data_IF_999783745982
#
_entry.id   IF_999783745982
#
_cell.length_a   1.000
_cell.length_b   1.000
_cell.length_c   1.000
_cell.angle_alpha   90.00
_cell.angle_beta   90.00
_cell.angle_gamma   90.00
#
_symmetry.space_group_name_H-M   'P 1'
#
loop_
_entity.id
_entity.type
_entity.pdbx_description
1 polymer ?
#
# COMPACT_ATOMS: atom_id res chain seq x y z
N UNK A 1 24.43 20.77 13.19
CA UNK A 1 25.44 19.21 12.85
C UNK A 1 25.91 19.12 11.58
N UNK A 2 27.43 18.09 12.16
CA UNK A 2 28.22 17.78 11.36
C UNK A 2 28.47 16.47 10.93
N UNK A 3 28.99 16.09 10.16
CA UNK A 3 29.84 14.65 9.46
C UNK A 3 28.34 13.65 10.09
N UNK A 4 27.48 14.20 9.07
CA UNK A 4 26.42 13.00 8.60
C UNK A 4 26.89 12.18 7.88
N UNK A 5 26.58 10.99 7.67
CA UNK A 5 27.08 9.76 6.93
C UNK A 5 26.16 8.83 6.82
N UNK A 6 25.91 7.91 5.74
CA UNK A 6 25.24 7.03 5.85
C UNK A 6 26.32 5.63 5.14
N UNK A 7 25.89 4.21 6.11
CA UNK A 7 26.23 2.77 5.85
C UNK A 7 25.27 2.28 5.13
N UNK A 8 25.40 0.98 4.16
CA UNK A 8 24.34 0.40 3.66
C UNK A 8 24.49 -1.30 4.56
N UNK A 9 23.55 -1.37 4.95
CA UNK A 9 23.31 -2.96 5.41
C UNK A 9 22.21 -3.67 4.50
N UNK A 10 22.06 -4.71 5.04
CA UNK A 10 20.67 -5.81 4.11
C UNK A 10 19.46 -4.82 4.48
N UNK A 11 19.34 -4.26 3.21
CA UNK A 11 17.76 -3.35 3.51
C UNK A 11 17.47 -2.26 4.40
N UNK A 12 18.81 -1.76 5.27
CA UNK A 12 18.43 -0.98 5.92
C UNK A 12 19.74 0.20 5.78
N UNK A 13 19.41 1.49 5.54
CA UNK A 13 21.00 2.32 5.85
C UNK A 13 20.76 3.10 7.30
N UNK A 14 22.51 2.60 7.80
CA UNK A 14 22.52 3.31 9.24
C UNK A 14 23.12 4.41 8.99
N UNK A 15 22.00 5.63 9.60
CA UNK A 15 22.34 7.14 9.31
C UNK A 15 23.48 7.58 10.84
N UNK A 16 24.41 7.95 10.85
CA UNK A 16 25.15 8.70 11.65
C UNK A 16 25.81 9.77 11.48
N UNK A 17 25.50 10.67 12.96
CA UNK A 17 26.26 11.76 12.16
C UNK A 17 27.05 13.06 13.57
N UNK A 18 27.92 13.90 14.14
CA UNK A 18 28.33 14.29 15.34
C UNK A 18 27.67 14.96 16.04
N UNK A 19 27.89 14.79 17.36
CA UNK A 19 27.30 15.34 18.44
C UNK A 19 27.67 17.21 18.52
N UNK A 20 26.87 17.99 19.40
CA UNK A 20 27.30 19.35 18.70
C UNK A 20 27.90 19.65 20.45
N UNK A 21 28.94 19.46 20.44
CA UNK A 21 30.41 19.53 21.86
C UNK A 21 29.58 20.65 22.66
N UNK A 22 28.89 21.79 22.49
CA UNK A 22 29.15 23.12 23.13
C UNK A 22 27.40 22.67 23.50
N UNK A 23 26.54 22.25 23.75
CA UNK A 23 25.02 22.26 23.84
C UNK A 23 25.00 20.98 24.85
N UNK A 24 23.63 21.28 25.35
CA UNK A 24 23.55 19.91 26.44
C UNK A 24 21.80 19.63 25.77
N UNK A 25 21.51 17.99 25.80
CA UNK A 25 19.82 18.33 26.16
C UNK A 25 19.24 18.79 24.57
N UNK A 26 19.64 18.68 23.54
CA UNK A 26 19.60 18.47 22.13
C UNK A 26 18.51 17.54 21.73
N UNK A 27 17.88 17.27 20.88
CA UNK A 27 17.42 16.47 20.36
C UNK A 27 17.10 16.70 18.67
N UNK A 28 17.16 15.59 17.95
CA UNK A 28 17.49 15.05 16.60
C UNK A 28 16.76 14.74 15.94
N UNK A 29 16.44 15.33 14.53
CA UNK A 29 15.20 14.63 13.76
C UNK A 29 16.01 14.25 12.44
N UNK A 30 15.64 13.07 11.95
CA UNK A 30 16.61 12.92 10.75
C UNK A 30 15.42 12.27 9.47
N UNK A 31 16.16 12.74 8.36
CA UNK A 31 15.72 13.39 6.81
C UNK A 31 16.25 11.63 5.96
N UNK A 32 15.19 11.63 5.02
CA UNK A 32 15.61 10.69 3.61
C UNK A 32 14.96 11.34 2.52
N UNK A 33 15.67 11.33 1.80
CA UNK A 33 15.03 11.78 0.44
C UNK A 33 15.68 10.85 -1.12
N UNK A 34 15.01 10.42 -1.66
CA UNK A 34 15.57 10.05 -2.88
C UNK A 34 16.16 11.10 -4.01
N UNK A 35 15.61 11.97 -4.12
CA UNK A 35 16.61 13.19 -4.23
C UNK A 35 17.48 14.64 -3.62
N UNK A 36 18.69 15.15 -3.89
CA UNK A 36 19.26 15.52 -3.28
C UNK A 36 19.10 16.75 -2.44
N UNK A 37 19.13 16.82 -1.30
CA UNK A 37 18.56 17.72 -0.40
C UNK A 37 19.45 19.23 -0.25
N UNK A 38 19.20 20.27 -0.37
CA UNK A 38 19.25 21.88 -0.70
C UNK A 38 19.18 21.93 1.06
N UNK A 39 20.07 22.70 1.68
CA UNK A 39 20.04 23.70 2.72
C UNK A 39 20.87 24.97 2.61
N UNK A 40 21.08 25.51 1.16
CA UNK A 40 21.50 26.55 0.97
C UNK A 40 20.59 27.96 1.55
N UNK A 41 20.88 29.22 0.89
CA UNK A 41 20.30 30.37 1.50
C UNK A 41 19.11 30.77 -0.18
N UNK A 42 17.98 30.63 1.00
CA UNK A 42 16.87 30.12 0.41
C UNK A 42 16.10 29.42 -0.22
N UNK A 43 16.92 27.82 0.33
CA UNK A 43 16.39 26.56 0.26
C UNK A 43 14.59 27.05 1.03
N UNK A 44 13.80 25.73 0.33
CA UNK A 44 12.66 25.53 1.24
C UNK A 44 13.59 24.50 2.49
N UNK A 45 12.45 24.39 3.81
CA UNK A 45 12.63 23.84 4.91
C UNK A 45 12.75 22.17 4.60
N UNK A 46 13.47 21.39 5.29
CA UNK A 46 14.03 20.07 4.74
C UNK A 46 13.11 19.03 4.70
N UNK A 47 11.79 19.48 6.22
CA UNK A 47 10.92 18.94 6.03
C UNK A 47 9.61 18.89 4.55
N UNK A 48 9.73 19.34 4.33
CA UNK A 48 9.34 20.32 2.51
C UNK A 48 10.21 19.09 1.51
N UNK A 49 11.45 18.92 1.48
CA UNK A 49 12.02 18.25 0.74
C UNK A 49 12.44 16.88 1.06
N UNK A 50 12.22 15.93 2.55
CA UNK A 50 12.82 14.83 2.25
C UNK A 50 11.59 14.09 3.50
N UNK A 51 11.33 12.98 3.71
CA UNK A 51 10.95 12.47 4.77
C UNK A 51 11.12 12.49 5.64
N UNK A 52 10.76 12.28 6.91
CA UNK A 52 11.19 11.84 8.25
C UNK A 52 11.47 10.36 8.75
N UNK A 53 12.36 9.87 9.12
CA UNK A 53 13.06 8.63 9.24
C UNK A 53 12.77 8.32 11.20
N UNK A 54 13.06 9.73 11.78
CA UNK A 54 13.31 9.55 12.63
C UNK A 54 12.99 10.60 13.02
N UNK A 55 12.78 11.24 14.85
CA UNK A 55 12.10 12.01 15.40
C UNK A 55 12.68 12.46 16.78
N UNK A 56 13.09 12.94 17.37
CA UNK A 56 13.51 12.95 18.81
C UNK A 56 14.40 11.98 19.19
N UNK A 57 15.35 11.96 18.35
CA UNK A 57 16.70 11.34 19.44
C UNK A 57 17.53 11.93 19.33
N UNK A 58 17.50 11.29 20.76
CA UNK A 58 18.34 11.74 22.29
C UNK A 58 19.82 11.84 21.78
N UNK A 59 20.38 13.24 22.41
CA UNK A 59 21.98 13.53 22.85
C UNK A 59 22.77 11.76 23.34
N UNK A 60 23.73 11.91 22.69
CA UNK A 60 24.21 10.71 22.50
C UNK A 60 24.05 9.25 21.65
N UNK A 61 22.98 9.40 21.16
CA UNK A 61 22.68 8.28 20.42
C UNK A 61 23.29 8.43 18.59
N UNK A 62 23.32 9.26 18.62
CA UNK A 62 23.58 10.30 17.26
C UNK A 62 24.06 9.03 16.43
N UNK A 63 22.64 8.35 16.41
CA UNK A 63 22.40 7.10 14.81
C UNK A 63 20.68 7.27 14.96
N UNK A 64 20.56 6.54 13.05
CA UNK A 64 19.49 6.56 13.30
C UNK A 64 19.27 5.39 12.02
N UNK A 65 18.12 4.39 12.37
CA UNK A 65 17.96 3.43 11.31
C UNK A 65 17.13 3.49 10.10
N UNK A 66 17.29 3.61 8.79
CA UNK A 66 16.15 3.73 7.56
C UNK A 66 16.28 2.19 6.94
N UNK A 67 15.03 1.62 7.28
CA UNK A 67 14.29 0.60 6.54
C UNK A 67 14.26 0.77 5.03
N UNK A 68 14.72 0.24 3.86
CA UNK A 68 14.22 0.33 2.81
C UNK A 68 13.60 -0.41 1.77
N UNK A 69 12.68 -0.24 1.37
CA UNK A 69 11.35 -0.83 0.87
C UNK A 69 11.47 -0.84 -0.55
N UNK A 70 10.59 -1.43 -1.32
CA UNK A 70 10.44 -1.78 -2.14
C UNK A 70 9.06 -1.94 -2.83
N UNK A 71 8.17 -1.86 -3.79
CA UNK A 71 7.36 -2.94 -4.42
C UNK A 71 8.04 -3.97 -5.61
N UNK A 72 9.44 -3.48 -5.90
CA UNK A 72 10.57 -4.39 -6.34
C UNK A 72 11.12 -4.99 -5.80
N UNK A 73 11.09 -6.55 -6.32
CA UNK A 73 12.78 -7.23 -5.21
C UNK A 73 13.68 -6.79 -5.60
N UNK A 74 14.53 -6.29 -4.48
CA UNK A 74 15.72 -6.53 -4.63
C UNK A 74 16.27 -5.33 -5.49
N UNK A 75 15.03 -4.08 -5.65
CA UNK A 75 15.51 -3.00 -6.55
C UNK A 75 16.59 -2.00 -5.97
N UNK A 76 17.63 -1.69 -6.00
CA UNK A 76 18.61 -0.61 -5.97
C UNK A 76 18.28 1.05 -6.00
N UNK A 77 18.20 1.51 -4.85
CA UNK A 77 17.28 2.85 -4.31
C UNK A 77 18.74 3.89 -3.78
N UNK A 78 18.62 4.90 -4.43
CA UNK A 78 19.65 6.33 -3.75
C UNK A 78 19.37 6.95 -2.78
N UNK A 79 19.59 7.14 -1.85
CA UNK A 79 19.14 7.65 -0.55
C UNK A 79 20.02 9.09 -0.19
N UNK A 80 19.59 10.18 -0.01
CA UNK A 80 19.99 11.40 0.93
C UNK A 80 19.81 11.44 1.93
N UNK A 81 20.54 11.77 3.13
CA UNK A 81 20.04 12.17 4.51
C UNK A 81 20.75 13.49 4.64
N UNK A 82 19.55 14.34 5.45
CA UNK A 82 19.65 15.37 6.79
C UNK A 82 19.76 15.15 8.34
N UNK A 83 20.30 15.53 8.58
CA UNK A 83 19.75 15.72 9.91
C UNK A 83 19.69 17.18 10.93
N UNK A 84 18.64 17.50 11.29
CA UNK A 84 18.18 18.71 11.78
C UNK A 84 18.13 18.60 13.38
N UNK A 85 19.12 20.00 14.24
CA UNK A 85 19.23 19.41 15.89
C UNK A 85 18.04 20.76 16.44
N UNK A 86 17.57 20.26 17.25
CA UNK A 86 16.72 21.16 18.18
C UNK A 86 17.42 21.18 20.00
N UNK A 87 17.51 22.66 20.22
CA UNK A 87 17.82 23.13 21.22
C UNK A 87 17.28 22.58 22.63
N UNK A 88 17.01 22.36 23.84
CA UNK A 88 16.63 22.06 24.68
C UNK A 88 15.36 23.38 24.85
N UNK A 89 15.60 24.55 24.18
CA UNK A 89 14.71 26.02 23.53
C UNK A 89 13.51 25.73 22.63
N UNK A 90 13.73 24.46 22.05
CA UNK A 90 13.22 24.24 20.44
C UNK A 90 13.62 25.55 19.55
N UNK A 91 14.53 25.68 19.63
CA UNK A 91 15.51 26.62 18.18
C UNK A 91 15.96 25.69 17.64
N UNK A 92 15.92 25.44 15.94
CA UNK A 92 15.98 24.55 15.25
C UNK A 92 17.62 24.72 14.30
N UNK A 93 18.52 24.56 14.51
CA UNK A 93 19.96 24.60 13.91
C UNK A 93 19.90 24.19 12.22
N UNK A 94 20.79 25.03 11.84
CA UNK A 94 20.88 24.43 10.28
C UNK A 94 21.21 22.75 9.87
N UNK A 95 20.35 22.17 9.11
CA UNK A 95 20.68 20.94 8.47
C UNK A 95 21.80 20.40 8.51
N UNK A 96 22.62 19.47 9.00
CA UNK A 96 23.51 18.84 8.46
C UNK A 96 23.13 17.87 6.94
N UNK A 97 24.30 17.72 6.51
CA UNK A 97 23.74 17.10 5.40
C UNK A 97 24.73 15.52 4.99
N UNK A 98 24.35 14.86 4.40
CA UNK A 98 25.34 13.15 3.77
C UNK A 98 26.49 14.20 2.71
N UNK A 99 27.37 13.85 2.74
CA UNK A 99 28.02 13.85 1.71
C UNK A 99 27.39 12.67 0.43
N UNK A 100 26.79 13.70 -0.43
CA UNK A 100 25.92 12.62 -1.96
C UNK A 100 25.06 11.79 -1.47
N UNK A 101 24.79 10.71 -2.35
CA UNK A 101 23.78 9.56 -1.87
C UNK A 101 24.13 8.08 -1.48
N UNK A 102 23.36 7.05 -0.93
CA UNK A 102 24.06 5.88 -0.81
C UNK A 102 23.06 5.19 -1.11
N UNK A 103 23.85 4.21 -2.24
CA UNK A 103 22.92 2.93 -2.87
C UNK A 103 22.65 2.01 -1.71
N UNK A 104 21.48 1.43 -1.80
CA UNK A 104 21.57 0.42 -1.31
C UNK A 104 19.98 -0.54 -1.83
N UNK A 105 20.18 -1.59 -1.42
CA UNK A 105 19.33 -2.94 -2.18
C UNK A 105 17.57 -2.39 -0.87
N UNK A 106 16.67 -2.47 -1.65
CA UNK A 106 15.29 -2.66 -1.01
C UNK A 106 14.77 -4.08 -0.91
N UNK A 107 13.94 -4.37 0.21
CA UNK A 107 13.45 -5.45 0.64
C UNK A 107 12.17 -5.10 -0.38
N UNK A 108 11.93 -5.97 -1.16
CA UNK A 108 10.50 -6.06 -2.19
C UNK A 108 9.17 -6.52 -0.51
N UNK A 109 8.43 -5.60 -0.80
CA UNK A 109 7.03 -5.52 -0.08
C UNK A 109 6.09 -5.49 -0.87
N UNK A 110 4.81 -6.11 -0.60
CA UNK A 110 3.47 -5.80 -1.05
C UNK A 110 2.97 -4.23 -0.95
N UNK A 111 3.13 -3.54 -1.77
CA UNK A 111 2.95 -2.09 -1.78
C UNK A 111 2.13 -1.75 -3.30
N UNK A 112 1.11 -0.45 -3.10
CA UNK A 112 0.86 -0.30 -4.22
C UNK A 112 1.75 0.79 -5.21
N UNK A 113 2.16 0.39 -6.12
CA UNK A 113 3.46 0.65 -6.86
C UNK A 113 2.78 1.87 -7.94
N UNK A 114 3.58 2.63 -7.92
CA UNK A 114 3.27 3.78 -9.23
C UNK A 114 3.98 3.48 -10.30
N UNK A 115 4.69 2.38 -10.70
CA UNK A 115 4.92 1.91 -11.69
C UNK A 115 4.40 0.73 -12.12
N UNK A 116 2.83 0.93 -12.57
CA UNK A 116 1.66 -0.18 -13.31
C UNK A 116 2.80 -1.00 -14.70
N UNK A 117 2.38 -2.44 -14.78
CA UNK A 117 2.70 -2.83 -16.18
C UNK A 117 2.29 -2.03 -16.90
N UNK A 118 2.13 -2.65 -18.30
CA UNK A 118 2.26 -2.72 -19.49
C UNK A 118 0.17 -3.14 -19.36
N UNK A 119 -0.62 -2.50 -19.05
CA UNK A 119 -2.09 -3.12 -18.47
C UNK A 119 -2.70 -3.89 -19.91
N UNK A 120 -2.67 -5.31 -19.83
CA UNK A 120 -4.35 -5.39 -21.04
C UNK A 120 -5.37 -6.32 -20.06
N UNK A 121 -6.43 -5.89 -20.05
CA UNK A 121 -7.56 -6.92 -19.28
C UNK A 121 -8.50 -7.71 -20.21
N UNK A 122 -7.39 -9.02 -19.58
CA UNK A 122 -7.36 -9.98 -20.59
C UNK A 122 -7.68 -11.79 -20.09
N UNK A 123 -7.02 -11.22 -19.25
CA UNK A 123 -7.13 -12.75 -17.92
C UNK A 123 -5.64 -13.37 -18.14
N UNK A 124 -4.82 -12.99 -19.23
CA UNK A 124 -3.46 -13.83 -18.94
C UNK A 124 -2.33 -12.44 -17.70
N UNK A 125 -1.94 -12.97 -16.76
CA UNK A 125 -1.21 -11.73 -15.66
C UNK A 125 -0.13 -12.03 -15.82
N UNK A 126 0.58 -12.36 -17.08
CA UNK A 126 1.83 -12.52 -16.79
C UNK A 126 2.98 -10.75 -17.12
N UNK A 127 1.83 -10.16 -17.58
CA UNK A 127 2.75 -8.91 -17.26
C UNK A 127 2.63 -8.47 -15.50
N UNK A 128 1.91 -8.21 -14.95
CA UNK A 128 1.77 -8.52 -13.37
C UNK A 128 2.85 -9.50 -12.95
N UNK A 129 3.10 -10.58 -13.46
CA UNK A 129 3.83 -11.91 -12.61
C UNK A 129 5.71 -10.95 -13.49
N UNK A 130 5.60 -10.48 -14.76
CA UNK A 130 6.90 -10.19 -14.91
C UNK A 130 7.18 -8.72 -14.61
N UNK A 131 6.25 -7.93 -13.91
CA UNK A 131 6.88 -6.55 -13.82
C UNK A 131 7.60 -6.48 -12.50
N UNK A 132 7.86 -7.56 -11.81
CA UNK A 132 8.48 -7.95 -10.43
C UNK A 132 7.68 -6.91 -9.20
N UNK A 133 6.05 -6.63 -9.31
CA UNK A 133 5.84 -6.24 -8.61
C UNK A 133 5.23 -7.06 -7.18
N UNK A 134 5.75 -6.96 -5.84
CA UNK A 134 5.17 -8.12 -5.10
C UNK A 134 3.67 -7.75 -4.78
N UNK A 135 3.28 -9.41 -4.85
CA UNK A 135 1.95 -9.30 -4.51
C UNK A 135 1.08 -9.04 -3.26
N UNK A 136 0.35 -8.69 -2.89
CA UNK A 136 -0.41 -9.23 -1.43
C UNK A 136 -1.06 -10.54 -1.65
N UNK A 137 -0.59 -11.59 -0.86
CA UNK A 137 -0.30 -12.54 -0.39
C UNK A 137 -1.94 -12.59 1.02
N UNK A 138 -2.76 -13.44 0.38
CA UNK A 138 -3.92 -14.05 1.22
C UNK A 138 -4.28 -15.10 1.36
N UNK A 139 -3.69 -16.46 2.22
CA UNK A 139 -3.95 -17.81 2.20
C UNK A 139 -4.36 -17.93 4.04
N UNK A 140 -5.04 -19.14 3.82
CA UNK A 140 -4.81 -19.72 5.11
C UNK A 140 -3.85 -20.28 6.08
N UNK A 141 -2.91 -20.67 5.53
CA UNK A 141 -1.51 -20.98 5.85
C UNK A 141 -0.36 -19.32 5.73
N UNK A 142 -0.53 -18.56 5.18
CA UNK A 142 0.13 -17.59 4.90
C UNK A 142 0.27 -16.31 4.47
N UNK A 143 0.37 -14.74 4.55
CA UNK A 143 -0.12 -13.83 4.76
C UNK A 143 0.14 -12.37 4.68
N UNK A 144 0.39 -11.62 3.84
CA UNK A 144 1.30 -10.61 4.06
C UNK A 144 1.14 -9.63 5.08
N UNK A 145 0.07 -9.88 5.63
CA UNK A 145 0.43 -8.83 6.77
C UNK A 145 0.47 -9.78 8.06
N UNK A 146 1.39 -11.28 8.07
CA UNK A 146 1.83 -12.20 8.78
C UNK A 146 0.33 -13.04 9.06
N UNK A 147 0.03 -13.56 10.69
CA UNK A 147 -0.61 -14.34 10.60
C UNK A 147 -2.21 -14.16 9.86
N UNK A 148 -2.58 -15.38 9.16
CA UNK A 148 -3.54 -15.50 8.56
C UNK A 148 -4.74 -15.05 9.32
N UNK A 149 -6.37 -14.41 8.46
CA UNK A 149 -7.29 -14.44 9.12
C UNK A 149 -8.25 -14.83 8.78
N UNK A 150 -9.11 -15.30 9.67
CA UNK A 150 -10.10 -16.23 8.76
C UNK A 150 -11.15 -16.15 9.50
N UNK A 151 -12.54 -15.22 8.89
CA UNK A 151 -14.21 -15.27 9.61
C UNK A 151 -14.13 -16.05 8.43
N UNK A 152 -15.34 -17.39 9.35
CA UNK A 152 -16.21 -18.69 9.27
C UNK A 152 -15.58 -19.47 8.99
N UNK A 153 -15.53 -20.06 7.99
CA UNK A 153 -14.46 -21.39 7.62
C UNK A 153 -13.71 -21.23 6.15
N UNK A 154 -12.83 -21.07 6.27
CA UNK A 154 -11.59 -21.70 4.93
C UNK A 154 -10.59 -22.44 5.44
N UNK A 155 -10.72 -23.58 4.73
CA UNK A 155 -10.34 -25.16 5.41
C UNK A 155 -8.64 -25.14 5.55
N UNK A 156 -8.07 -24.70 3.97
CA UNK A 156 -6.75 -24.39 3.30
C UNK A 156 -6.65 -23.35 2.17
N UNK A 157 -5.31 -23.76 1.85
CA UNK A 157 -5.06 -22.66 0.69
C UNK A 157 -5.58 -23.42 -0.72
N UNK A 158 -6.20 -24.25 -1.08
CA UNK A 158 -6.89 -24.85 -2.13
C UNK A 158 -8.39 -24.66 -1.99
N UNK A 159 -8.81 -24.09 -1.00
CA UNK A 159 -9.98 -23.94 -0.78
C UNK A 159 -10.35 -21.97 -1.12
N UNK A 160 -9.76 -21.65 0.06
CA UNK A 160 -9.48 -20.02 -0.93
C UNK A 160 -8.05 -19.63 -0.39
N UNK A 161 -7.32 -18.96 -1.63
CA UNK A 161 -6.23 -18.07 -1.10
C UNK A 161 -5.89 -17.58 -2.30
N UNK A 162 -5.23 -16.08 -2.49
CA UNK A 162 -4.71 -15.73 -3.86
C UNK A 162 -3.92 -14.27 -3.48
N UNK A 163 -3.32 -13.98 -4.69
CA UNK A 163 -2.62 -13.13 -4.89
C UNK A 163 -3.80 -11.97 -5.28
N UNK A 164 -2.76 -10.51 -4.92
CA UNK A 164 -3.32 -9.36 -5.35
C UNK A 164 -2.25 -8.60 -5.91
N UNK A 165 -2.25 -7.82 -6.98
CA UNK A 165 -1.40 -6.61 -7.28
C UNK A 165 -1.99 -5.20 -7.55
N UNK A 166 -1.26 -4.25 -6.71
CA UNK A 166 -1.93 -3.12 -7.05
C UNK A 166 -1.03 -2.04 -7.26
N UNK A 167 -1.42 -1.17 -8.44
CA UNK A 167 -0.95 -0.18 -9.00
C UNK A 167 -1.46 1.14 -9.42
N UNK A 168 -1.22 2.34 -9.23
CA UNK A 168 -1.80 3.61 -9.59
C UNK A 168 -0.64 4.59 -10.62
N UNK A 169 -1.31 4.72 -11.31
CA UNK A 169 -0.81 6.19 -12.15
C UNK A 169 -1.79 7.40 -11.99
N UNK A 170 -1.45 8.20 -13.17
CA UNK A 170 -1.94 9.35 -13.01
C UNK A 170 -3.52 9.61 -13.22
N UNK A 171 -4.12 8.58 -13.70
CA UNK A 171 -5.31 8.29 -14.40
C UNK A 171 -6.13 7.53 -13.71
N UNK A 172 -5.65 6.14 -13.07
CA UNK A 172 -5.80 4.43 -13.03
C UNK A 172 -5.09 4.36 -11.59
N UNK A 173 -6.46 3.44 -10.85
CA UNK A 173 -5.75 2.71 -9.92
C UNK A 173 -6.34 1.22 -10.34
N UNK A 174 -5.20 0.20 -10.77
CA UNK A 174 -4.98 -0.73 -11.32
C UNK A 174 -4.98 -2.26 -10.09
N UNK A 175 -5.24 -2.62 -10.38
CA UNK A 175 -5.75 -3.97 -9.72
C UNK A 175 -5.60 -5.43 -10.76
N UNK A 176 -5.11 -6.34 -10.03
CA UNK A 176 -5.26 -8.03 -10.50
C UNK A 176 -4.83 -8.79 -9.20
N UNK A 177 -5.74 -9.44 -9.11
CA UNK A 177 -5.94 -10.85 -8.59
C UNK A 177 -5.55 -12.13 -9.59
N UNK A 178 -4.87 -13.42 -9.12
CA UNK A 178 -4.57 -14.27 -9.15
C UNK A 178 -5.54 -15.77 -8.29
N UNK A 179 -6.79 -16.17 -8.12
CA UNK A 179 -7.04 -16.70 -6.92
C UNK A 179 -7.49 -18.30 -7.18
N UNK A 180 -6.62 -19.47 -5.94
CA UNK A 180 -7.30 -20.58 -6.12
C UNK A 180 -8.66 -20.70 -5.40
N UNK A 181 -9.37 -21.20 -5.56
CA UNK A 181 -11.02 -21.63 -5.00
C UNK A 181 -11.06 -23.15 -5.58
N UNK A 182 -11.54 -23.83 -4.64
CA UNK A 182 -12.14 -25.28 -4.93
C UNK A 182 -13.72 -25.01 -5.56
N UNK A 183 -14.29 -24.10 -5.33
CA UNK A 183 -15.70 -24.13 -5.93
C UNK A 183 -16.07 -22.83 -6.42
N UNK A 184 -16.29 -22.21 -7.52
CA UNK A 184 -16.40 -21.16 -7.07
C UNK A 184 -17.86 -20.39 -7.53
N UNK A 185 -18.66 -19.92 -6.80
CA UNK A 185 -19.77 -19.47 -6.64
C UNK A 185 -20.11 -17.76 -6.69
N UNK A 186 -19.91 -17.74 -8.01
CA UNK A 186 -20.05 -16.15 -8.10
C UNK A 186 -21.28 -15.25 -8.09
N UNK A 187 -21.41 -13.85 -7.98
CA UNK A 187 -22.52 -13.23 -7.84
C UNK A 187 -23.42 -13.50 -9.09
N UNK A 188 -24.49 -13.58 -9.08
CA UNK A 188 -26.06 -13.72 -10.11
C UNK A 188 -26.66 -12.57 -9.98
N UNK A 189 -27.32 -11.54 -10.70
CA UNK A 189 -28.34 -10.74 -10.79
C UNK A 189 -29.76 -12.00 -10.61
N UNK A 190 -30.35 -11.75 -9.39
CA UNK A 190 -31.85 -12.19 -9.66
C UNK A 190 -31.56 -13.94 -9.26
N UNK A 191 -30.49 -14.74 -8.87
CA UNK A 191 -30.57 -15.86 -8.54
C UNK A 191 -31.22 -15.72 -7.06
N UNK A 192 -31.14 -15.04 -6.74
CA UNK A 192 -32.25 -14.78 -4.93
C UNK A 192 -30.74 -15.33 -3.68
N UNK A 193 -29.10 -15.02 -4.32
CA UNK A 193 -28.46 -14.86 -3.11
C UNK A 193 -28.48 -13.43 -2.57
N UNK A 194 -28.13 -13.28 -1.23
CA UNK A 194 -28.02 -12.13 -0.81
C UNK A 194 -27.43 -11.12 -1.54
N UNK A 195 -26.24 -10.59 -0.62
CA UNK A 195 -25.56 -8.94 -0.99
C UNK A 195 -24.41 -10.12 -2.26
N UNK A 196 -23.48 -9.31 -2.08
CA UNK A 196 -22.19 -9.23 -3.08
C UNK A 196 -21.29 -9.87 -2.07
N UNK A 197 -21.33 -9.81 -0.99
CA UNK A 197 -20.65 -10.37 0.01
C UNK A 197 -20.78 -12.07 0.45
N UNK A 198 -22.09 -12.45 0.15
CA UNK A 198 -22.24 -13.63 0.30
C UNK A 198 -21.78 -15.15 -1.34
N UNK A 199 -20.75 -13.80 -1.75
CA UNK A 199 -20.65 -15.34 -2.97
C UNK A 199 -19.09 -14.62 -3.16
N UNK A 200 -18.49 -15.99 -4.09
CA UNK A 200 -17.01 -15.55 -4.47
C UNK A 200 -16.69 -14.30 -4.95
N UNK A 201 -15.63 -13.33 -4.38
CA UNK A 201 -15.66 -11.86 -4.61
C UNK A 201 -14.48 -11.55 -3.88
N UNK A 202 -13.47 -10.77 -4.74
CA UNK A 202 -12.66 -9.59 -3.79
C UNK A 202 -13.33 -8.70 -3.89
N UNK A 203 -13.27 -8.12 -2.17
CA UNK A 203 -13.45 -7.20 -1.90
C UNK A 203 -11.91 -5.96 -1.26
N UNK A 204 -12.46 -4.74 -1.78
CA UNK A 204 -10.87 -4.08 -1.75
C UNK A 204 -11.70 -2.88 -0.84
N UNK A 205 -11.47 -2.50 0.47
CA UNK A 205 -11.34 -1.39 1.43
C UNK A 205 -10.04 -0.57 0.91
N UNK A 206 -10.19 0.34 0.33
CA UNK A 206 -9.09 1.46 -0.04
C UNK A 206 -9.06 2.63 0.99
N UNK A 207 -8.10 3.50 1.23
CA UNK A 207 -8.33 5.03 1.31
C UNK A 207 -7.18 5.76 0.40
N UNK A 208 -7.51 6.33 -0.52
CA UNK A 208 -6.94 6.82 -1.96
C UNK A 208 -6.51 8.34 -1.12
N UNK A 209 -6.69 8.81 0.04
CA UNK A 209 -5.93 9.75 0.96
C UNK A 209 -5.11 9.52 2.03
N UNK A 210 -4.02 10.63 1.56
CA UNK A 210 -2.77 10.53 3.28
C UNK A 210 -4.05 10.71 4.42
N UNK A 211 -4.30 10.04 5.58
CA UNK A 211 -4.62 10.31 6.76
C UNK A 211 -3.73 10.88 8.18
N UNK A 212 -3.08 12.04 7.63
CA UNK A 212 -2.20 12.42 8.85
C UNK A 212 -3.17 12.97 9.84
N UNK A 213 -2.69 11.79 11.68
CA UNK A 213 -2.93 12.12 12.89
C UNK A 213 -3.53 10.30 13.05
N UNK A 214 -4.38 10.75 14.29
CA UNK A 214 -4.59 9.46 14.62
C UNK A 214 -5.37 8.84 14.20
N UNK A 215 -5.59 7.42 14.08
CA UNK A 215 -6.59 6.55 13.61
C UNK A 215 -7.65 6.34 14.19
N UNK A 216 -8.82 6.51 13.06
CA UNK A 216 -10.39 6.03 13.92
C UNK A 216 -10.28 4.91 14.85
N UNK A 217 -11.08 4.81 16.00
CA UNK A 217 -11.45 3.84 16.43
C UNK A 217 -12.70 3.52 15.89
N UNK A 218 -12.78 2.09 15.37
CA UNK A 218 -13.42 1.46 14.55
C UNK A 218 -13.56 1.81 12.98
N UNK A 219 -13.87 0.94 12.52
CA UNK A 219 -14.07 0.90 10.85
C UNK A 219 -15.46 1.81 11.19
N UNK A 220 -15.16 3.41 10.30
CA UNK A 220 -16.99 3.90 10.33
C UNK A 220 -16.76 4.00 8.63
N UNK A 221 -17.92 3.32 7.82
CA UNK A 221 -17.91 3.84 6.44
C UNK A 221 -18.14 4.96 6.12
N UNK A 222 -17.11 5.28 4.82
CA UNK A 222 -17.24 6.62 4.77
C UNK A 222 -16.27 7.39 5.11
N UNK A 223 -15.45 6.58 6.46
CA UNK A 223 -14.42 7.69 7.01
C UNK A 223 -13.11 7.09 7.22
N UNK A 224 -12.73 6.26 7.33
CA UNK A 224 -11.54 5.80 6.40
C UNK A 224 -11.48 3.78 6.44
N UNK A 225 -11.14 3.32 5.28
CA UNK A 225 -11.16 3.83 4.42
C UNK A 225 -12.20 4.28 3.63
N UNK A 226 -11.98 5.40 2.76
CA UNK A 226 -12.54 6.12 1.78
C UNK A 226 -13.56 5.20 0.96
N UNK A 227 -13.40 4.30 0.37
CA UNK A 227 -14.08 3.58 -0.72
C UNK A 227 -13.97 2.06 -0.26
N UNK A 228 -14.96 1.43 -0.77
CA UNK A 228 -15.22 -0.33 -0.92
C UNK A 228 -15.53 -0.91 -2.46
N UNK A 229 -14.49 -1.23 -2.88
CA UNK A 229 -14.99 -2.06 -4.42
C UNK A 229 -15.26 -3.56 -3.86
N UNK A 230 -15.93 -3.61 -4.84
CA UNK A 230 -16.38 -5.13 -5.12
C UNK A 230 -16.02 -5.56 -6.50
N UNK A 231 -15.35 -6.70 -6.71
CA UNK A 231 -14.98 -7.04 -8.37
C UNK A 231 -15.74 -8.37 -8.29
N UNK A 232 -16.89 -7.81 -9.06
CA UNK A 232 -17.65 -9.31 -9.64
C UNK A 232 -17.47 -9.11 -10.85
N UNK A 233 -18.24 -11.07 -11.05
CA UNK A 233 -18.07 -11.26 -12.55
C UNK A 233 -18.49 -10.29 -13.80
N UNK A 234 -19.34 -9.88 -13.50
CA UNK A 234 -20.05 -9.04 -14.68
C UNK A 234 -18.86 -7.60 -14.78
N UNK A 235 -18.81 -6.82 -13.54
CA UNK A 235 -18.47 -5.81 -13.30
C UNK A 235 -17.78 -5.45 -12.46
N UNK A 236 -17.01 -4.26 -11.64
CA UNK A 236 -16.60 -3.32 -10.40
C UNK A 236 -17.50 -2.45 -10.01
N UNK A 237 -17.61 -2.34 -8.92
CA UNK A 237 -18.01 -1.66 -8.50
C UNK A 237 -18.19 -0.65 -6.41
N UNK A 238 -18.40 0.15 -6.64
CA UNK A 238 -18.18 0.96 -5.05
C UNK A 238 -19.43 1.21 -4.41
N UNK A 239 -19.68 0.19 -3.36
CA UNK A 239 -20.24 0.24 -2.60
C UNK A 239 -21.04 1.16 -1.38
N UNK A 240 -19.78 2.06 -1.26
CA UNK A 240 -20.21 3.34 0.11
C UNK A 240 -20.30 4.35 -0.71
N UNK A 241 -20.48 4.36 -1.67
CA UNK A 241 -21.21 5.79 -3.04
C UNK A 241 -22.18 5.26 -3.67
N UNK A 242 -22.81 3.75 -3.60
CA UNK A 242 -23.54 3.62 -4.30
C UNK A 242 -23.19 3.78 -6.05
N UNK A 243 -21.94 3.81 -6.42
CA UNK A 243 -21.62 3.58 -8.09
C UNK A 243 -21.46 1.83 -8.29
N UNK A 244 -22.67 1.57 -8.74
CA UNK A 244 -22.96 0.75 -9.69
C UNK A 244 -22.32 -0.30 -10.30
N UNK A 245 -21.63 0.56 -10.98
CA UNK A 245 -20.94 0.29 -12.38
C UNK A 245 -19.67 1.47 -12.50
N UNK A 246 -18.43 0.72 -11.94
CA UNK A 246 -16.68 1.45 -12.50
C UNK A 246 -16.31 0.73 -14.01
N UNK A 247 -16.28 -0.25 -13.83
CA UNK A 247 -15.79 -1.27 -15.17
C UNK A 247 -16.59 -2.47 -15.10
N UNK A 248 -16.54 -2.47 -16.61
CA UNK A 248 -17.80 -3.47 -16.71
C UNK A 248 -16.61 -4.57 -17.63
N UNK A 249 -17.00 -6.10 -17.47
CA UNK A 249 -16.12 -7.36 -17.68
C UNK A 249 -16.20 -7.49 -19.23
N UNK A 250 -15.23 -7.48 -20.00
CA UNK A 250 -15.03 -7.96 -21.53
C UNK A 250 -14.75 -6.70 -21.93
N UNK A 251 -14.23 -5.39 -21.31
CA UNK A 251 -14.23 -3.75 -21.91
C UNK A 251 -12.51 -3.70 -21.77
N UNK A 252 -11.86 -3.00 -22.31
CA UNK A 252 -10.40 -2.58 -22.27
C UNK A 252 -9.97 -2.67 -20.83
N UNK A 253 -10.78 -2.07 -19.53
CA UNK A 253 -10.68 -1.79 -18.64
C UNK A 253 -11.11 -2.85 -17.65
N UNK A 254 -11.68 -4.07 -17.89
CA UNK A 254 -12.10 -5.27 -16.78
C UNK A 254 -12.06 -6.41 -17.31
N UNK A 255 -11.41 -7.81 -16.60
CA UNK A 255 -11.37 -8.40 -17.10
C UNK A 255 -11.96 -9.74 -15.66
N UNK A 256 -12.82 -10.55 -15.51
CA UNK A 256 -13.20 -11.77 -15.27
C UNK A 256 -13.29 -12.98 -15.47
N UNK A 257 -12.44 -13.68 -15.19
CA UNK A 257 -12.77 -15.19 -15.66
C UNK A 257 -12.59 -16.21 -14.43
N UNK A 258 -13.75 -17.50 -14.56
CA UNK A 258 -13.48 -18.28 -13.81
C UNK A 258 -13.11 -19.61 -14.42
N UNK A 259 -12.17 -20.39 -14.27
CA UNK A 259 -11.97 -21.69 -14.08
C UNK A 259 -12.29 -23.00 -13.90
N UNK A 260 -13.96 -22.90 -12.96
CA UNK A 260 -14.86 -23.77 -12.10
C UNK A 260 -14.18 -23.69 -10.71
N UNK A 261 -13.66 -23.18 -10.50
CA UNK A 261 -12.91 -23.31 -9.04
C UNK A 261 -11.91 -21.96 -9.19
N UNK A 262 -10.95 -21.94 -9.30
CA UNK A 262 -9.50 -20.69 -9.80
C UNK A 262 -10.40 -19.92 -10.42
N UNK A 263 -9.89 -18.57 -10.28
CA UNK A 263 -9.94 -17.31 -11.33
C UNK A 263 -9.42 -16.24 -10.68
N UNK A 264 -9.75 -15.36 -12.05
CA UNK A 264 -8.67 -13.99 -12.06
C UNK A 264 -9.53 -13.13 -12.28
N UNK A 265 -8.71 -11.68 -12.20
CA UNK A 265 -9.01 -10.39 -12.35
C UNK A 265 -8.16 -9.80 -12.79
N UNK A 266 -8.49 -8.68 -13.71
CA UNK A 266 -7.52 -7.32 -14.31
C UNK A 266 -8.77 -6.27 -14.22
N UNK A 267 -8.28 -5.57 -13.51
CA UNK A 267 -9.04 -4.14 -13.72
C UNK A 267 -7.99 -2.89 -13.63
N UNK A 268 -8.74 -1.62 -14.07
CA UNK A 268 -8.35 -0.48 -14.31
C UNK A 268 -9.60 0.39 -13.94
N UNK A 269 -9.32 0.78 -12.73
CA UNK A 269 -10.79 2.11 -12.63
C UNK A 269 -10.16 3.61 -12.40
N UNK A 270 -11.06 4.01 -13.50
CA UNK A 270 -10.60 5.34 -13.65
C UNK A 270 -10.94 6.36 -12.54
N UNK A 271 -9.58 7.15 -11.46
CA UNK A 271 -9.34 8.00 -11.14
C UNK A 271 -10.50 8.82 -10.76
N UNK A 272 -11.27 9.51 -11.76
CA UNK A 272 -12.07 10.49 -12.23
C UNK A 272 -13.51 9.64 -12.09
N UNK A 273 -13.60 8.27 -12.13
CA UNK A 273 -14.60 7.71 -12.00
C UNK A 273 -14.73 7.92 -10.69
N UNK A 274 -13.77 7.29 -9.70
CA UNK A 274 -13.72 6.87 -8.26
C UNK A 274 -13.97 8.11 -7.49
N UNK A 275 -13.71 9.04 -8.02
CA UNK A 275 -14.12 10.45 -6.89
C UNK A 275 -15.76 10.69 -7.17
N UNK A 276 -16.48 10.73 -5.84
CA UNK A 276 -17.44 10.99 -6.18
C UNK A 276 -17.97 12.08 -5.37
N UNK A 277 -19.22 12.93 -6.24
CA UNK A 277 -19.41 14.15 -5.71
C UNK A 277 -18.28 15.44 -5.68
N UNK A 278 -18.35 15.73 -4.20
CA UNK A 278 -17.82 17.01 -4.15
C UNK A 278 -15.84 16.28 -3.74
N UNK A 279 -15.39 15.01 -3.83
CA UNK A 279 -14.22 14.35 -3.72
C UNK A 279 -13.72 15.21 -4.54
N UNK A 280 -12.01 15.44 -4.13
CA UNK A 280 -10.66 15.63 -4.80
C UNK A 280 -10.45 14.03 -6.04
N UNK A 281 -9.91 14.33 -7.38
CA UNK A 281 -9.83 13.24 -7.70
C UNK A 281 -7.90 12.64 -7.32
N UNK A 282 -7.75 11.91 -6.78
CA UNK A 282 -6.49 11.56 -6.24
C UNK A 282 -5.56 11.96 -7.09
N UNK A 283 -4.39 11.94 -6.52
CA UNK A 283 -3.10 11.88 -7.32
C UNK A 283 -1.85 11.45 -6.23
N UNK A 284 -1.25 10.36 -6.80
CA UNK A 284 -0.92 9.54 -5.56
C UNK A 284 0.67 10.00 -6.42
N UNK A 285 1.35 10.05 -4.25
CA UNK A 285 2.66 10.55 -4.02
C UNK A 285 3.56 9.17 -3.64
N UNK A 286 4.67 8.90 -4.09
CA UNK A 286 6.20 7.82 -3.28
C UNK A 286 6.04 8.48 -2.19
N UNK A 287 5.74 7.43 -1.48
CA UNK A 287 5.35 7.73 0.28
C UNK A 287 4.31 7.75 0.55
N UNK A 288 3.56 7.62 0.38
CA UNK A 288 2.39 8.37 0.36
C UNK A 288 2.01 7.29 1.23
N UNK A 289 1.27 7.37 2.60
CA UNK A 289 0.45 6.13 3.38
C UNK A 289 -0.65 6.41 3.15
N UNK A 290 -1.31 4.97 2.43
CA UNK A 290 -3.16 4.86 2.36
C UNK A 290 -3.31 3.86 3.29
N UNK A 291 -4.74 3.43 3.90
CA UNK A 291 -5.20 2.36 4.72
C UNK A 291 -5.62 1.33 3.45
N UNK A 292 -5.38 0.18 3.86
CA UNK A 292 -6.06 -0.43 2.96
C UNK A 292 -6.47 -1.93 3.44
N UNK A 293 -7.12 -3.00 3.10
CA UNK A 293 -7.82 -4.27 3.42
C UNK A 293 -8.29 -4.47 2.35
N UNK A 294 -7.74 -5.56 1.62
CA UNK A 294 -8.11 -6.59 0.69
C UNK A 294 -8.74 -8.08 1.90
N UNK A 295 -9.94 -8.42 0.99
CA UNK A 295 -11.08 -9.61 1.62
C UNK A 295 -11.31 -10.66 0.74
N UNK A 296 -11.20 -11.71 0.41
CA UNK A 296 -11.51 -12.94 -0.65
C UNK A 296 -13.00 -13.05 0.09
N UNK A 297 -14.20 -13.48 -0.20
CA UNK A 297 -15.29 -14.29 0.08
C UNK A 297 -15.35 -15.31 -0.47
N UNK A 298 -15.51 -16.47 0.26
CA UNK A 298 -16.13 -18.17 -0.08
C UNK A 298 -17.02 -18.26 -0.13
N UNK A 299 -17.82 -19.14 -0.97
CA UNK A 299 -19.20 -19.41 -1.02
C UNK A 299 -19.25 -20.99 -2.13
N UNK A 300 -19.26 -22.15 -1.21
CA UNK A 300 -19.18 -23.26 -2.18
C UNK A 300 -20.46 -23.93 -2.52
N UNK A 301 -21.30 -22.95 -2.88
CA UNK A 301 -22.79 -22.73 -3.72
C UNK A 301 -23.90 -23.41 -2.61
N UNK A 302 -23.49 -22.70 -1.07
CA UNK A 302 -24.67 -22.86 -0.19
C UNK A 302 -24.76 -21.80 0.47
N UNK A 303 -24.13 -20.31 -0.11
CA UNK A 303 -24.38 -19.11 0.83
C UNK A 303 -22.53 -18.91 1.36
N UNK A 304 -22.81 -17.89 1.65
CA UNK A 304 -21.57 -17.18 2.01
C UNK A 304 -20.72 -18.16 3.73
N UNK A 305 -19.86 -18.70 3.40
CA UNK A 305 -19.08 -19.79 3.91
C UNK A 305 -17.71 -19.00 4.73
N UNK A 306 -17.01 -18.37 4.15
CA UNK A 306 -15.98 -17.46 5.37
C UNK A 306 -15.35 -16.34 4.35
N UNK A 307 -14.01 -16.33 4.57
CA UNK A 307 -13.34 -15.06 4.24
C UNK A 307 -11.63 -14.98 4.79
N UNK A 308 -11.25 -14.68 3.90
CA UNK A 308 -9.66 -14.80 4.36
C UNK A 308 -9.73 -12.94 4.15
N UNK A 309 -8.79 -12.51 4.90
CA UNK A 309 -9.17 -11.22 5.43
C UNK A 309 -7.44 -10.49 5.56
N UNK A 310 -7.16 -9.72 5.12
CA UNK A 310 -5.91 -9.24 5.08
C UNK A 310 -5.22 -8.69 6.26
N UNK A 311 -6.27 -8.08 7.46
CA UNK A 311 -6.31 -7.64 9.03
C UNK A 311 -6.72 -8.18 10.05
N UNK A 312 -6.63 -8.74 10.97
CA UNK A 312 -6.88 -9.40 12.12
C UNK A 312 -7.84 -8.36 13.04
N UNK A 313 -8.12 -7.24 12.55
CA UNK A 313 -9.12 -6.60 13.34
C UNK A 313 -10.18 -6.03 12.04
N UNK A 314 -10.57 -6.77 11.36
CA UNK A 314 -11.60 -6.36 10.41
C UNK A 314 -12.29 -7.17 10.96
N UNK A 315 -13.58 -6.56 11.26
CA UNK A 315 -15.19 -7.39 11.39
C UNK A 315 -15.93 -7.28 10.97
N UNK A 316 -16.07 -6.30 9.21
CA UNK A 316 -17.06 -6.48 8.66
C UNK A 316 -17.38 -7.30 7.83
#
# INVERSE_FOLDING_TARGET
>A
VENVSASAYTYYNLVTWSDIDVEEGESYNVYASREPIDNGPGAVPVEDQAEVIATGVLEGAQAAVHYIYSPLEDEQQDWYYAVVCSDASLNVGVPGLSDGSITNTAKGVPTISLSPPSFTADGDLSEWYDSGIEPFVLAATDNSWGTPHIIGAVNDDNDLSGEIWLAVDENYLYVAADVIDDVYDGFQPGDGTGGWWENDVLELFIGLYEQPGSKHVGMMRGDEPDYKFFFLETHAVNDFNGQDTLAVNGTDNYHHENFGGPWVIEARLALEDIAFGDDIVFSAMDGMRIPIEPTFHDNDGAGWEGNLVGSPTNND
#
